data_IF_915378078590
#
_entry.id   IF_915378078590
#
_cell.length_a   1.000
_cell.length_b   1.000
_cell.length_c   1.000
_cell.angle_alpha   90.00
_cell.angle_beta   90.00
_cell.angle_gamma   90.00
#
_symmetry.space_group_name_H-M   'P 1'
#
loop_
_entity.id
_entity.type
_entity.pdbx_description
1 polymer ?
#
# COMPACT_ATOMS: atom_id res chain seq x y z
N UNK A 1 1.50 2.38 2.29
CA UNK A 1 -0.16 2.31 1.74
C UNK A 1 -0.14 2.00 0.28
N UNK A 2 -1.29 1.94 -0.11
CA UNK A 2 -1.35 1.44 -1.64
C UNK A 2 -1.66 3.48 -2.57
N UNK A 3 -0.48 3.51 -3.18
CA UNK A 3 -0.51 4.93 -4.15
C UNK A 3 -1.59 4.71 -5.04
N UNK A 4 -2.30 3.98 -5.54
CA UNK A 4 -3.35 3.70 -6.14
C UNK A 4 -4.62 4.46 -5.55
N UNK A 5 -5.20 3.71 -4.65
CA UNK A 5 -6.30 4.11 -3.66
C UNK A 5 -6.06 4.84 -2.24
N UNK A 6 -5.46 4.41 -1.62
CA UNK A 6 -4.81 4.99 -0.26
C UNK A 6 -5.13 4.23 0.66
N UNK A 7 -5.54 3.22 0.46
CA UNK A 7 -5.32 2.12 1.87
C UNK A 7 -4.13 1.45 2.38
N UNK A 8 -3.73 1.95 3.45
CA UNK A 8 -3.06 1.90 4.96
C UNK A 8 -3.11 0.24 4.81
N UNK A 9 -1.86 -0.57 4.21
CA UNK A 9 -1.84 -2.29 5.02
C UNK A 9 -0.65 -1.79 6.31
N UNK A 10 -0.74 -2.47 7.25
CA UNK A 10 -0.52 -2.34 8.82
C UNK A 10 0.62 -3.96 8.35
N UNK A 11 1.67 -4.13 8.70
CA UNK A 11 2.24 -5.21 8.47
C UNK A 11 3.65 -5.04 8.11
N UNK A 12 4.39 -6.39 7.97
CA UNK A 12 6.05 -6.23 7.42
C UNK A 12 6.40 -6.44 6.38
N UNK A 13 5.14 -6.41 5.40
CA UNK A 13 5.39 -6.91 4.27
C UNK A 13 3.88 -6.24 3.55
N UNK A 14 3.89 -6.02 2.20
CA UNK A 14 2.92 -5.28 1.61
C UNK A 14 2.49 -6.33 1.11
N UNK A 15 0.85 -6.48 0.49
CA UNK A 15 0.14 -7.77 0.41
C UNK A 15 0.59 -7.97 -1.21
N UNK A 16 0.36 -9.42 -1.66
CA UNK A 16 0.36 -9.41 -3.12
C UNK A 16 -0.62 -8.58 -3.80
N UNK A 17 -1.49 -8.17 -3.41
CA UNK A 17 -2.97 -7.60 -4.30
C UNK A 17 -3.12 -6.29 -3.04
N UNK A 18 -3.78 -5.20 -3.50
CA UNK A 18 -4.53 -4.50 -2.42
C UNK A 18 -5.94 -5.01 -2.32
N UNK A 19 -6.14 -5.42 -0.82
CA UNK A 19 -7.43 -5.70 -0.46
C UNK A 19 -8.35 -4.52 -0.40
N UNK A 20 -8.49 -3.18 -1.03
CA UNK A 20 -9.59 -2.26 -1.18
C UNK A 20 -9.70 -1.91 -3.21
N UNK A 21 -8.87 -2.60 -3.62
CA UNK A 21 -8.33 -1.95 -5.05
C UNK A 21 -7.67 -2.94 -6.14
N UNK A 22 -7.55 -4.01 -5.34
CA UNK A 22 -7.21 -5.35 -6.43
C UNK A 22 -6.14 -5.35 -7.03
N UNK A 23 -5.23 -4.22 -7.11
CA UNK A 23 -4.27 -3.89 -7.66
C UNK A 23 -2.64 -4.36 -7.18
N UNK A 24 -1.76 -4.98 -8.13
CA UNK A 24 -0.52 -5.36 -7.66
C UNK A 24 0.33 -4.43 -6.69
N UNK A 25 1.12 -5.82 -5.72
CA UNK A 25 2.17 -5.46 -5.01
C UNK A 25 2.67 -3.94 -5.37
N UNK A 26 3.33 -4.25 -6.51
CA UNK A 26 4.07 -2.50 -6.83
C UNK A 26 3.12 -1.12 -7.01
N UNK A 27 2.38 -1.06 -6.41
CA UNK A 27 1.49 -0.14 -6.24
C UNK A 27 1.89 0.52 -4.59
N UNK A 28 2.54 -0.67 -3.55
CA UNK A 28 2.51 -0.23 -2.13
C UNK A 28 3.72 0.28 -1.91
N UNK A 29 4.12 1.64 -1.10
CA UNK A 29 5.13 2.22 -1.02
C UNK A 29 5.25 2.30 0.90
N UNK A 30 6.20 2.95 1.46
CA UNK A 30 6.19 2.85 3.14
C UNK A 30 6.13 4.36 2.91
N UNK A 31 5.31 4.41 3.93
CA UNK A 31 4.31 5.75 4.29
C UNK A 31 5.65 6.62 5.29
N UNK A 32 5.62 7.26 4.54
CA UNK A 32 6.65 8.46 5.01
C UNK A 32 6.12 9.79 5.41
N UNK A 33 6.18 10.16 6.31
CA UNK A 33 5.49 11.50 6.93
C UNK A 33 7.34 12.77 6.63
N UNK A 34 7.00 13.76 5.99
CA UNK A 34 8.36 14.70 5.52
C UNK A 34 7.97 16.24 6.05
N UNK A 35 7.34 16.41 6.66
CA UNK A 35 6.76 17.86 7.19
C UNK A 35 7.18 17.92 8.65
#
# INVERSE_FOLDING_TARGET
FCRNCGYLHTGTKAPAKCNACDHEQAHFELLGENW
#
